data_IF_993122743479
#
_entry.id   IF_993122743479
#
_cell.length_a   1.000
_cell.length_b   1.000
_cell.length_c   1.000
_cell.angle_alpha   90.00
_cell.angle_beta   90.00
_cell.angle_gamma   90.00
#
_symmetry.space_group_name_H-M   'P 1'
#
loop_
_entity.id
_entity.type
_entity.pdbx_description
1 polymer ?
#
# COMPACT_ATOMS: atom_id res chain seq x y z
N UNK A 1 8.44 -28.36 2.70
CA UNK A 1 9.79 -27.62 2.45
C UNK A 1 9.44 -26.41 2.24
N UNK A 2 9.07 -24.87 2.83
CA UNK A 2 9.27 -23.81 2.55
C UNK A 2 9.97 -23.19 1.77
N UNK A 3 9.87 -22.56 0.65
CA UNK A 3 10.96 -22.03 -0.44
C UNK A 3 11.00 -20.75 0.25
N UNK A 4 12.45 -20.72 0.80
CA UNK A 4 13.10 -19.22 1.15
C UNK A 4 12.69 -18.25 0.13
N UNK A 5 12.64 -16.67 0.47
CA UNK A 5 12.15 -15.83 -0.18
C UNK A 5 13.86 -14.84 -0.81
N UNK A 6 13.62 -15.12 -1.95
CA UNK A 6 15.12 -14.79 -2.56
C UNK A 6 15.17 -13.20 -2.70
N UNK A 7 15.71 -11.93 -1.83
CA UNK A 7 15.30 -11.03 -1.80
C UNK A 7 16.28 -10.32 -3.20
N UNK A 8 16.09 -9.69 -3.74
CA UNK A 8 16.99 -8.94 -4.98
C UNK A 8 17.28 -7.69 -3.85
N UNK A 9 18.51 -6.56 -4.59
CA UNK A 9 18.75 -5.47 -4.02
C UNK A 9 17.82 -4.29 -4.47
N UNK A 10 17.02 -4.54 -5.78
CA UNK A 10 16.19 -3.64 -6.56
C UNK A 10 15.33 -3.90 -5.57
N UNK A 11 14.20 -4.76 -5.05
CA UNK A 11 13.20 -4.87 -4.35
C UNK A 11 12.98 -4.62 -2.58
N UNK A 12 14.70 -4.93 -2.42
CA UNK A 12 15.18 -4.19 -0.97
C UNK A 12 15.10 -2.86 -1.12
N UNK A 13 15.75 -2.18 -2.33
CA UNK A 13 15.75 -0.51 -2.26
C UNK A 13 14.75 0.31 -1.96
N UNK A 14 13.25 -0.33 -3.28
CA UNK A 14 12.61 -0.10 -3.44
C UNK A 14 11.69 -0.04 -1.56
N UNK A 15 11.55 -1.17 -1.22
CA UNK A 15 11.27 -1.51 -0.03
C UNK A 15 11.54 -0.80 1.60
N UNK A 16 12.71 -0.36 1.39
CA UNK A 16 13.58 0.09 2.22
C UNK A 16 12.92 0.88 2.89
N UNK A 17 12.41 1.79 2.76
CA UNK A 17 11.82 3.27 3.37
C UNK A 17 10.43 2.64 4.21
N UNK A 18 9.96 1.95 3.47
CA UNK A 18 8.70 1.38 4.34
C UNK A 18 9.07 0.17 5.80
N UNK A 19 10.23 0.18 5.69
CA UNK A 19 10.72 -1.06 6.93
C UNK A 19 10.82 -0.67 8.09
N UNK A 20 10.06 -1.56 9.09
CA UNK A 20 9.82 -0.93 10.29
C UNK A 20 11.18 -0.84 11.29
N UNK A 21 11.48 0.24 12.16
CA UNK A 21 12.24 0.29 13.05
C UNK A 21 12.94 -0.90 13.65
N UNK A 22 14.22 -1.16 13.71
CA UNK A 22 14.61 -2.36 13.81
C UNK A 22 14.96 -3.52 12.85
N UNK A 23 14.36 -3.33 11.45
CA UNK A 23 15.19 -3.79 10.86
C UNK A 23 16.78 -4.37 10.72
N UNK A 24 17.12 -5.37 10.74
CA UNK A 24 18.88 -5.77 9.84
C UNK A 24 19.18 -5.31 9.03
N UNK A 25 20.37 -4.94 9.29
CA UNK A 25 21.57 -4.61 8.31
C UNK A 25 21.04 -5.11 6.86
N UNK A 26 20.63 -4.15 5.99
CA UNK A 26 20.28 -4.22 4.50
C UNK A 26 21.28 -5.22 4.28
N UNK A 27 22.43 -4.92 3.98
CA UNK A 27 23.59 -5.77 3.40
C UNK A 27 23.82 -7.16 4.24
N UNK A 28 22.91 -7.44 5.57
CA UNK A 28 22.98 -8.83 5.71
C UNK A 28 21.87 -9.45 5.63
N UNK A 29 20.54 -8.83 5.06
CA UNK A 29 19.25 -9.08 4.34
C UNK A 29 19.79 -9.76 2.80
N UNK A 30 20.11 -9.30 2.06
CA UNK A 30 21.09 -9.49 0.45
C UNK A 30 22.38 -11.23 0.93
N UNK A 31 22.61 -11.58 2.24
CA UNK A 31 23.13 -12.71 2.20
C UNK A 31 22.37 -14.56 2.73
N UNK A 32 21.18 -13.16 3.76
CA UNK A 32 19.88 -14.80 4.11
C UNK A 32 19.02 -14.83 3.27
N UNK A 33 18.88 -16.06 2.71
CA UNK A 33 17.34 -16.53 3.09
C UNK A 33 16.64 -15.96 4.29
N UNK A 34 15.41 -15.43 3.69
CA UNK A 34 14.44 -14.98 5.32
C UNK A 34 13.56 -16.00 5.23
N UNK A 35 12.71 -15.93 6.41
CA UNK A 35 11.47 -16.97 6.19
C UNK A 35 10.58 -15.95 5.70
N UNK A 36 9.24 -16.43 5.76
CA UNK A 36 8.46 -15.52 5.22
C UNK A 36 7.63 -14.71 6.85
N UNK A 37 7.60 -15.22 7.72
CA UNK A 37 6.85 -14.86 8.89
C UNK A 37 7.96 -14.00 9.46
N UNK A 38 9.28 -14.12 9.22
CA UNK A 38 9.96 -12.55 9.17
C UNK A 38 10.14 -11.65 8.54
N UNK A 39 9.76 -12.34 6.78
CA UNK A 39 9.61 -11.12 6.20
C UNK A 39 8.48 -10.17 6.24
N UNK A 40 7.37 -11.07 7.38
CA UNK A 40 6.41 -9.92 7.72
C UNK A 40 6.19 -9.18 9.30
N UNK A 41 7.38 -9.94 10.07
CA UNK A 41 7.73 -9.01 10.79
C UNK A 41 8.26 -7.81 10.36
N UNK A 42 9.22 -7.67 9.65
CA UNK A 42 9.86 -6.63 9.37
C UNK A 42 9.63 -5.65 8.56
N UNK A 43 8.22 -6.14 8.10
CA UNK A 43 6.92 -5.29 7.27
C UNK A 43 7.64 -5.23 5.36
N UNK A 44 8.23 -6.20 5.70
CA UNK A 44 8.31 -6.70 3.81
C UNK A 44 7.54 -6.89 3.32
N UNK A 45 6.67 -7.88 3.52
CA UNK A 45 5.39 -8.03 3.11
C UNK A 45 4.17 -8.00 4.08
N UNK A 46 2.83 -7.47 3.56
CA UNK A 46 1.87 -7.19 4.07
C UNK A 46 1.12 -8.95 5.15
N UNK A 47 1.07 -9.89 4.17
CA UNK A 47 0.31 -10.94 4.54
C UNK A 47 0.76 -12.03 4.08
N UNK A 48 1.05 -12.82 4.91
CA UNK A 48 1.27 -14.93 5.15
C UNK A 48 0.29 -15.44 4.86
N UNK A 49 0.52 -16.62 3.83
CA UNK A 49 -1.02 -17.21 3.58
C UNK A 49 -0.22 -18.62 3.32
N UNK A 50 -1.17 -19.42 3.14
CA UNK A 50 -0.90 -20.96 3.08
C UNK A 50 -0.13 -21.35 1.33
N UNK A 51 0.88 -22.11 1.38
CA UNK A 51 1.34 -22.29 0.04
C UNK A 51 0.04 -23.07 -0.96
N UNK A 52 0.41 -22.16 -2.08
CA UNK A 52 -0.61 -22.68 -3.34
C UNK A 52 -1.88 -21.59 -3.24
N UNK A 53 -1.99 -20.25 -2.38
CA UNK A 53 -3.03 -19.69 -1.81
C UNK A 53 -3.00 -18.25 -2.68
N UNK A 54 -1.54 -18.00 -2.60
CA UNK A 54 -1.37 -16.72 -3.11
C UNK A 54 -1.62 -15.58 -4.10
N UNK A 55 -2.06 -16.83 -4.89
CA UNK A 55 -2.53 -15.64 -6.09
C UNK A 55 -4.20 -15.63 -5.80
N UNK A 56 -4.80 -16.74 -5.04
CA UNK A 56 -6.20 -16.30 -4.67
C UNK A 56 -6.73 -15.00 -3.74
N UNK A 57 -5.80 -15.03 -2.48
CA UNK A 57 -5.80 -13.76 -1.79
C UNK A 57 -5.26 -12.83 -2.04
N UNK A 58 -4.22 -12.26 -3.64
CA UNK A 58 -3.85 -11.39 -4.23
C UNK A 58 -5.58 -10.80 -4.76
N UNK A 59 -6.27 -11.76 -5.41
CA UNK A 59 -7.11 -11.30 -6.45
C UNK A 59 -8.21 -10.52 -5.29
N UNK A 60 -7.95 -11.33 -4.15
CA UNK A 60 -9.17 -11.12 -3.09
C UNK A 60 -8.75 -9.24 -2.92
N UNK A 61 -7.57 -8.93 -2.23
CA UNK A 61 -7.14 -7.80 -2.14
C UNK A 61 -7.40 -7.08 -3.66
N UNK A 62 -7.09 -7.19 -4.39
CA UNK A 62 -7.44 -6.61 -5.48
C UNK A 62 -8.91 -6.08 -5.87
N UNK A 63 -9.87 -7.27 -5.68
CA UNK A 63 -11.07 -6.81 -5.93
C UNK A 63 -11.73 -5.96 -4.85
N UNK A 64 -11.29 -5.63 -3.27
CA UNK A 64 -11.38 -5.06 -2.59
C UNK A 64 -10.95 -3.58 -3.11
N UNK A 65 -9.95 -3.57 -3.40
CA UNK A 65 -9.41 -1.66 -4.26
C UNK A 65 -9.92 -1.46 -5.31
N UNK A 66 -10.67 -2.36 -6.12
CA UNK A 66 -11.20 -1.96 -7.76
C UNK A 66 -13.05 -1.62 -7.14
N UNK A 67 -13.03 -2.06 -5.97
CA UNK A 67 -14.36 -0.91 -5.17
C UNK A 67 -13.93 0.51 -5.05
N UNK A 68 -12.85 0.99 -4.59
CA UNK A 68 -12.64 1.75 -4.30
C UNK A 68 -12.87 3.31 -5.32
N UNK A 69 -13.20 4.09 -5.16
CA UNK A 69 -12.67 5.60 -6.39
C UNK A 69 -11.54 5.78 -6.66
N UNK A 70 -11.28 5.40 -7.91
CA UNK A 70 -9.89 5.48 -8.92
C UNK A 70 -9.17 6.51 -8.73
N UNK A 71 -9.46 7.45 -8.69
CA UNK A 71 -8.96 9.03 -8.14
C UNK A 71 -8.67 9.06 -6.90
N UNK A 72 -9.03 8.49 -5.68
CA UNK A 72 -8.74 8.55 -4.61
C UNK A 72 -7.74 7.83 -3.85
N UNK A 73 -7.36 6.56 -4.73
CA UNK A 73 -6.62 5.01 -4.34
C UNK A 73 -4.98 6.34 -5.52
N UNK A 74 -5.24 6.53 -6.31
CA UNK A 74 -3.93 7.34 -7.17
C UNK A 74 -4.01 8.69 -6.18
N UNK A 75 -4.37 9.54 -5.52
CA UNK A 75 -4.22 10.42 -4.70
C UNK A 75 -3.55 9.59 -3.33
N UNK A 76 -3.67 8.98 -2.99
CA UNK A 76 -2.82 8.78 -1.97
C UNK A 76 -1.38 7.79 -1.84
N UNK A 77 -2.04 7.06 -3.33
CA UNK A 77 -0.65 6.41 -3.69
C UNK A 77 1.10 7.73 -4.04
N UNK A 78 0.25 8.48 -4.62
CA UNK A 78 0.79 9.73 -4.88
C UNK A 78 1.44 10.56 -4.11
N UNK A 79 0.70 10.23 -2.98
CA UNK A 79 1.31 11.52 -1.87
C UNK A 79 1.96 10.66 -0.84
N UNK A 80 1.79 8.84 -0.82
CA UNK A 80 2.91 8.26 0.29
C UNK A 80 4.20 8.65 -0.72
N UNK A 81 4.48 8.16 -2.37
CA UNK A 81 5.42 8.13 -3.15
C UNK A 81 6.44 9.33 -2.99
N UNK A 82 5.35 10.85 -2.92
CA UNK A 82 5.76 11.85 -3.10
C UNK A 82 6.12 13.09 -2.08
N UNK A 83 5.71 12.40 -0.91
CA UNK A 83 5.39 13.00 0.45
C UNK A 83 6.85 12.44 1.45
N UNK A 84 6.84 11.13 1.23
CA UNK A 84 8.27 10.70 1.86
C UNK A 84 9.88 11.49 1.84
N UNK A 85 9.90 11.39 3.04
CA UNK A 85 11.14 12.15 3.25
C UNK A 85 10.96 13.69 3.23
N UNK A 86 10.12 14.51 2.86
CA UNK A 86 9.86 15.56 3.05
C UNK A 86 9.74 16.08 4.52
N UNK A 87 9.48 17.35 4.47
CA UNK A 87 8.90 18.24 5.79
C UNK A 87 7.55 18.34 5.57
N UNK A 88 6.69 17.74 6.98
CA UNK A 88 5.99 17.49 7.61
C UNK A 88 4.69 18.68 7.00
N UNK A 89 5.26 19.95 6.73
CA UNK A 89 4.56 21.23 6.25
C UNK A 89 4.10 21.15 4.82
N UNK A 90 5.21 20.61 4.07
CA UNK A 90 5.17 20.23 2.45
C UNK A 90 4.24 18.95 2.13
N UNK A 91 4.88 18.03 3.08
CA UNK A 91 3.51 16.76 2.99
C UNK A 91 2.21 17.38 3.01
N UNK A 92 2.04 17.86 3.76
CA UNK A 92 0.67 18.56 4.47
C UNK A 92 -0.26 19.83 3.29
N UNK A 93 0.47 20.33 2.50
CA UNK A 93 0.64 21.12 1.51
C UNK A 93 0.37 20.37 0.36
N UNK A 94 1.12 19.07 0.00
CA UNK A 94 0.73 18.16 -1.04
C UNK A 94 -0.65 17.55 -1.28
N UNK A 95 -1.47 17.20 0.34
CA UNK A 95 -2.13 16.67 0.78
C UNK A 95 -3.52 17.41 0.21
N UNK A 96 -3.20 18.35 1.22
CA UNK A 96 -4.71 19.79 0.77
C UNK A 96 -4.95 19.89 -0.36
N UNK A 97 -3.59 20.41 -1.48
CA UNK A 97 -3.85 20.14 -2.73
C UNK A 97 -4.31 18.83 -3.52
N UNK A 98 -3.92 17.78 -3.02
CA UNK A 98 -4.63 16.43 -4.05
C UNK A 98 -6.24 16.28 -3.91
N UNK A 99 -6.51 16.60 -2.32
CA UNK A 99 -7.65 16.66 -1.95
C UNK A 99 -9.02 17.27 -2.62
N UNK A 100 -8.16 19.02 -3.02
CA UNK A 100 -9.40 19.59 -3.04
C UNK A 100 -9.41 19.28 -4.68
N UNK A 101 -8.38 18.19 -5.51
CA UNK A 101 -8.88 18.21 -6.95
C UNK A 101 -9.65 17.30 -7.09
N UNK A 102 -10.14 16.51 -5.69
CA UNK A 102 -10.81 14.96 -5.46
C UNK A 102 -12.59 15.91 -4.66
N UNK A 103 -12.17 17.03 -4.80
CA UNK A 103 -13.66 17.48 -4.90
C UNK A 103 -14.61 17.85 -5.43
N UNK A 104 -15.98 17.50 -5.55
CA UNK A 104 -17.00 17.60 -7.03
C UNK A 104 -16.75 16.96 -7.99
N UNK A 105 -16.19 15.98 -8.23
CA UNK A 105 -15.52 14.61 -8.64
C UNK A 105 -16.96 13.93 -8.75
N UNK A 106 -17.47 13.07 -9.66
CA UNK A 106 -18.85 12.09 -9.79
C UNK A 106 -18.26 11.37 -8.41
N UNK A 107 -17.15 10.56 -8.15
CA UNK A 107 -17.08 9.34 -7.52
C UNK A 107 -17.01 9.95 -5.73
N UNK A 108 -16.84 11.80 -5.52
CA UNK A 108 -16.99 12.02 -4.12
C UNK A 108 -18.58 11.92 -4.11
N UNK A 109 -19.33 12.79 -5.22
CA UNK A 109 -20.87 12.65 -4.93
C UNK A 109 -21.58 11.37 -4.93
N UNK A 110 -21.21 10.42 -5.66
CA UNK A 110 -21.73 9.01 -5.14
C UNK A 110 -21.58 8.84 -4.00
N UNK A 111 -19.79 9.02 -3.34
CA UNK A 111 -20.06 8.21 -1.87
C UNK A 111 -20.42 8.70 -1.34
N UNK A 112 -21.33 10.31 -1.28
CA UNK A 112 -21.62 11.20 -0.13
C UNK A 112 -22.94 11.07 -0.13
N UNK A 113 -23.49 10.64 -1.86
CA UNK A 113 -25.09 10.36 -1.61
C UNK A 113 -25.60 9.05 -1.08
N UNK A 114 -24.47 7.99 -1.10
CA UNK A 114 -24.01 6.60 -0.55
C UNK A 114 -24.50 6.91 0.95
N UNK A 115 -23.47 7.42 1.42
CA UNK A 115 -23.52 8.05 2.98
C UNK A 115 -24.81 7.93 3.58
N UNK A 116 -25.54 9.62 2.87
CA UNK A 116 -26.77 10.16 3.32
C UNK A 116 -27.68 8.53 3.70
N UNK A 117 -27.92 8.26 2.21
CA UNK A 117 -28.90 6.91 1.68
C UNK A 117 -28.32 5.65 2.42
N UNK A 118 -27.27 5.92 3.31
CA UNK A 118 -27.00 4.49 3.93
C UNK A 118 -26.76 3.18 2.86
N UNK A 119 -26.31 3.29 1.97
CA UNK A 119 -26.63 2.47 0.82
C UNK A 119 -24.71 2.07 0.32
N UNK A 120 -24.25 0.77 -0.55
CA UNK A 120 -23.59 0.79 -0.96
C UNK A 120 -23.02 1.82 -2.29
N UNK A 121 -21.88 2.90 -2.33
CA UNK A 121 -21.66 3.29 -3.29
C UNK A 121 -21.13 2.27 -4.55
N UNK A 122 -21.49 3.50 -5.44
CA UNK A 122 -20.92 2.47 -7.16
C UNK A 122 -20.22 3.52 -7.62
N UNK A 123 -18.87 3.63 -7.64
CA UNK A 123 -17.37 4.25 -8.00
C UNK A 123 -17.45 3.89 -9.41
N UNK A 124 -16.95 4.77 -10.61
CA UNK A 124 -16.88 4.19 -12.01
C UNK A 124 -15.22 4.15 -11.92
#
# INVERSE_FOLDING_TARGET
MRRPIRLNRELLRKAWPNLRAGCPDPRGLLKADISAQEALRMGLVNKVVPEGTVVREARNMARVLATKPSGSVQAILSMVQEGYGKPQTEALAMERDRFSKLVGTPDMREGLSAFIEKRKPSFQ
#
